data_IF_393836771162
#
_entry.id   IF_393836771162
#
_cell.length_a   1.000
_cell.length_b   1.000
_cell.length_c   1.000
_cell.angle_alpha   90.00
_cell.angle_beta   90.00
_cell.angle_gamma   90.00
#
_symmetry.space_group_name_H-M   'P 1'
#
loop_
_entity.id
_entity.type
_entity.pdbx_description
1 polymer ?
#
# COMPACT_ATOMS: atom_id res chain seq x y z
N UNK A 1 -5.07 -2.15 20.44
CA UNK A 1 -3.26 -1.33 20.98
C UNK A 1 -2.71 -0.86 20.46
N UNK A 2 -1.94 -1.36 19.13
CA UNK A 2 -0.64 -0.26 18.31
C UNK A 2 -0.92 1.33 18.56
N UNK A 3 -2.82 1.76 17.60
CA UNK A 3 -2.53 2.94 17.94
C UNK A 3 -2.19 4.05 19.68
N UNK A 4 -3.20 2.87 20.25
CA UNK A 4 -2.86 3.45 21.83
C UNK A 4 -1.25 3.80 22.54
N UNK A 5 -0.70 2.32 21.84
CA UNK A 5 0.83 2.42 22.22
C UNK A 5 2.14 4.14 21.67
N UNK A 6 1.33 3.88 20.27
CA UNK A 6 1.75 5.42 19.60
C UNK A 6 1.49 6.57 20.37
N UNK A 7 0.48 6.37 20.88
CA UNK A 7 -0.42 8.14 21.96
C UNK A 7 0.49 8.00 22.97
N UNK A 8 0.36 6.90 23.98
CA UNK A 8 1.47 7.03 24.97
C UNK A 8 3.03 7.44 24.57
N UNK A 9 3.38 6.84 23.58
CA UNK A 9 5.26 7.56 23.27
C UNK A 9 5.03 8.77 22.57
N UNK A 10 4.18 9.62 22.44
CA UNK A 10 3.80 11.16 21.55
C UNK A 10 4.09 10.55 20.17
N UNK A 11 4.23 9.75 19.34
CA UNK A 11 4.43 9.64 18.11
C UNK A 11 3.25 10.40 17.22
N UNK A 12 4.03 10.39 15.66
CA UNK A 12 2.33 10.77 14.64
C UNK A 12 1.46 9.40 14.96
N UNK A 13 0.39 10.25 14.66
CA UNK A 13 -0.86 9.55 14.54
C UNK A 13 -0.94 8.68 13.49
N UNK A 14 -0.66 7.10 13.42
CA UNK A 14 -1.08 5.91 11.81
C UNK A 14 -1.74 6.11 11.28
N UNK A 15 -1.36 6.07 9.82
CA UNK A 15 -2.11 5.40 8.98
C UNK A 15 -2.61 4.04 8.58
N UNK A 16 -3.70 3.52 8.96
CA UNK A 16 -4.19 2.10 9.18
C UNK A 16 -5.26 1.88 7.43
N UNK A 17 -4.46 1.39 6.83
CA UNK A 17 -5.09 0.67 5.81
C UNK A 17 -6.27 -0.55 6.09
N UNK A 18 -7.36 -0.60 5.92
CA UNK A 18 -8.19 -1.66 5.93
C UNK A 18 -8.95 -1.64 4.22
N UNK A 19 -9.65 -2.89 4.02
CA UNK A 19 -10.65 -3.24 3.11
C UNK A 19 -11.74 -2.62 3.26
N UNK A 20 -12.34 -1.70 2.07
CA UNK A 20 -13.32 -0.86 2.16
C UNK A 20 -14.71 -1.46 3.09
N UNK A 21 -15.08 -2.44 2.88
CA UNK A 21 -16.28 -2.86 3.32
C UNK A 21 -15.56 -3.58 4.96
N UNK A 22 -14.44 -2.93 5.39
CA UNK A 22 -14.55 -3.61 6.62
C UNK A 22 -14.51 -2.05 7.55
N UNK A 23 -14.37 -0.99 6.85
CA UNK A 23 -14.29 0.39 7.27
C UNK A 23 -15.19 0.78 8.63
N UNK A 24 -16.39 0.40 8.52
CA UNK A 24 -17.42 1.15 9.65
C UNK A 24 -16.93 0.11 10.80
N UNK A 25 -16.82 -1.43 10.66
CA UNK A 25 -16.65 -1.85 11.88
C UNK A 25 -15.59 -1.56 12.75
N UNK A 26 -14.14 -1.15 11.88
CA UNK A 26 -13.02 -0.91 12.65
C UNK A 26 -13.23 0.29 13.18
N UNK A 27 -13.87 1.44 12.25
CA UNK A 27 -14.07 2.93 13.31
C UNK A 27 -15.29 2.33 14.33
N UNK A 28 -15.96 1.79 14.66
CA UNK A 28 -16.68 1.03 15.45
C UNK A 28 -16.14 0.62 16.65
N UNK A 29 -15.04 -0.26 16.54
CA UNK A 29 -14.20 -0.76 17.20
C UNK A 29 -13.84 0.11 17.83
N UNK A 30 -12.57 1.65 17.25
CA UNK A 30 -12.27 2.25 17.84
C UNK A 30 -13.00 2.98 18.77
N UNK A 31 -14.30 3.59 18.39
CA UNK A 31 -15.28 3.78 19.19
C UNK A 31 -15.66 3.47 20.97
N UNK A 32 -15.72 1.70 20.72
CA UNK A 32 -15.87 1.20 21.73
C UNK A 32 -14.53 1.59 22.16
N UNK A 33 -13.80 1.23 22.09
CA UNK A 33 -12.41 1.03 22.69
C UNK A 33 -12.59 2.62 23.26
N UNK A 34 -12.34 3.61 22.59
CA UNK A 34 -12.40 4.98 23.12
C UNK A 34 -13.22 5.39 24.63
N UNK A 35 -14.31 4.55 24.12
CA UNK A 35 -16.04 4.78 25.43
C UNK A 35 -15.16 3.81 27.11
N UNK A 36 -14.55 2.92 26.73
CA UNK A 36 -13.90 2.22 27.85
C UNK A 36 -12.45 2.77 28.39
N UNK A 37 -11.82 3.65 27.53
CA UNK A 37 -10.24 3.75 28.04
C UNK A 37 -10.50 5.11 28.20
N UNK A 38 -10.73 5.60 27.91
CA UNK A 38 -11.26 7.25 27.46
C UNK A 38 -9.75 8.35 26.74
N UNK A 39 -9.65 6.78 26.03
CA UNK A 39 -7.84 8.05 25.13
C UNK A 39 -8.67 8.61 23.80
N UNK A 40 -7.94 9.15 23.17
CA UNK A 40 -8.35 9.84 21.51
C UNK A 40 -8.33 8.93 20.50
N UNK A 41 -7.21 7.78 21.00
CA UNK A 41 -6.90 7.12 20.08
C UNK A 41 -6.80 7.81 18.67
N UNK A 42 -6.19 8.86 18.01
CA UNK A 42 -6.06 9.46 16.67
C UNK A 42 -4.93 8.71 16.02
N UNK A 43 -6.13 8.61 14.87
CA UNK A 43 -5.34 7.72 13.67
C UNK A 43 -5.97 7.99 12.49
N UNK A 44 -5.18 7.62 11.08
CA UNK A 44 -6.54 7.97 9.76
C UNK A 44 -6.49 6.60 9.42
N UNK A 45 -7.74 6.43 9.13
CA UNK A 45 -8.24 5.13 8.76
C UNK A 45 -8.52 5.23 6.99
N UNK A 46 -7.72 4.67 6.19
CA UNK A 46 -7.70 4.93 4.84
C UNK A 46 -8.56 3.44 4.24
N UNK A 47 -9.70 3.43 3.58
CA UNK A 47 -10.13 1.88 3.33
C UNK A 47 -9.73 2.20 1.30
N UNK A 48 -9.49 0.92 1.07
CA UNK A 48 -9.04 0.59 -0.35
C UNK A 48 -9.44 -0.65 -0.36
N UNK A 49 -10.32 -0.25 -1.74
CA UNK A 49 -10.72 -1.04 -3.12
C UNK A 49 -9.72 -2.42 -3.22
N UNK A 50 -10.34 -3.68 -4.03
CA UNK A 50 -8.66 -3.91 -4.90
C UNK A 50 -8.61 -3.13 -6.06
N UNK A 51 -7.48 -3.46 -6.01
CA UNK A 51 -6.79 -2.65 -7.20
C UNK A 51 -7.09 -0.87 -7.11
N UNK A 52 -6.90 -0.34 -6.14
CA UNK A 52 -6.66 1.24 -5.54
C UNK A 52 -5.54 1.22 -5.24
N UNK A 53 -5.26 2.46 -5.32
CA UNK A 53 -3.76 3.14 -5.06
C UNK A 53 -3.54 3.68 -4.21
N UNK A 54 -2.80 3.94 -3.09
CA UNK A 54 -2.79 4.81 -2.53
C UNK A 54 -1.31 5.51 -2.04
N UNK A 55 -0.68 6.55 -2.41
CA UNK A 55 0.30 7.34 -2.23
C UNK A 55 0.51 7.73 -0.73
N UNK A 56 1.50 7.19 -0.38
CA UNK A 56 1.79 6.92 0.91
C UNK A 56 2.80 8.63 1.13
N UNK A 57 4.09 8.50 0.01
CA UNK A 57 4.44 9.30 0.15
C UNK A 57 5.02 9.23 -1.09
N UNK A 58 5.60 10.68 -2.07
CA UNK A 58 6.21 10.67 -3.54
C UNK A 58 7.22 9.32 -4.55
N UNK A 59 7.65 8.82 -2.96
CA UNK A 59 8.23 7.58 -3.81
C UNK A 59 7.66 6.33 -3.18
N UNK A 60 6.82 6.29 -2.52
CA UNK A 60 5.87 5.01 -2.28
C UNK A 60 4.50 4.81 -2.18
N UNK A 61 4.37 3.93 -2.98
CA UNK A 61 3.14 3.54 -3.06
C UNK A 61 2.18 2.07 -2.49
N UNK A 62 0.99 2.54 -2.13
CA UNK A 62 0.28 1.14 -1.96
C UNK A 62 -0.60 0.89 -2.58
N UNK A 63 -0.68 -0.33 -2.86
CA UNK A 63 -2.18 -0.88 -3.88
C UNK A 63 -2.25 -2.27 -2.86
N UNK A 64 -4.16 -2.26 -2.72
CA UNK A 64 -4.62 -3.75 -2.83
C UNK A 64 -5.08 -4.37 -3.49
N UNK A 65 -4.59 -5.91 -3.55
CA UNK A 65 -5.00 -6.98 -4.76
C UNK A 65 -5.65 -7.85 -3.97
N UNK A 66 -6.42 -8.57 -5.00
CA UNK A 66 -7.36 -9.70 -4.91
C UNK A 66 -6.73 -10.93 -3.87
N UNK A 67 -6.96 -11.50 -2.98
CA UNK A 67 -7.03 -12.51 -2.43
C UNK A 67 -8.02 -13.46 -2.27
N UNK A 68 -8.09 -14.91 -1.67
CA UNK A 68 -8.94 -15.61 -1.66
C UNK A 68 -9.21 -16.77 0.26
N UNK A 69 -10.29 -16.06 0.33
CA UNK A 69 -10.63 -16.72 1.43
C UNK A 69 -12.45 -16.59 1.68
N UNK A 70 -12.56 -17.19 2.86
CA UNK A 70 -13.71 -17.23 3.69
C UNK A 70 -14.91 -16.41 3.03
N UNK A 71 -14.04 -15.09 4.15
CA UNK A 71 -14.74 -13.82 3.89
C UNK A 71 -13.87 -12.87 3.14
N UNK A 72 -14.59 -11.50 2.73
CA UNK A 72 -13.70 -10.66 2.12
C UNK A 72 -12.65 -10.33 2.67
N UNK A 73 -11.12 -10.45 1.69
CA UNK A 73 -9.72 -10.42 1.96
C UNK A 73 -9.12 -9.73 0.76
N UNK A 74 -8.31 -9.07 1.15
CA UNK A 74 -7.11 -8.73 -0.11
C UNK A 74 -5.85 -8.28 0.67
N UNK A 75 -4.66 -8.50 -0.31
CA UNK A 75 -3.50 -8.53 0.28
C UNK A 75 -3.01 -7.00 0.08
N UNK A 76 -1.91 -6.62 0.33
CA UNK A 76 -1.31 -4.95 0.36
C UNK A 76 0.26 -5.48 -0.65
N UNK A 77 0.25 -4.57 -1.85
CA UNK A 77 2.08 -4.52 -2.24
C UNK A 77 2.44 -2.97 -2.21
N UNK A 78 3.51 -2.76 -1.78
CA UNK A 78 4.32 -1.37 -1.80
C UNK A 78 5.06 -1.62 -2.67
N UNK A 79 4.99 -0.28 -3.48
CA UNK A 79 6.03 -0.08 -4.83
C UNK A 79 6.95 1.33 -4.08
N UNK A 80 8.36 1.06 -4.11
CA UNK A 80 9.05 2.19 -4.52
C UNK A 80 8.71 2.99 -6.23
N UNK A 81 8.23 4.23 -6.13
CA UNK A 81 7.75 4.76 -7.20
C UNK A 81 9.33 6.00 -7.70
N UNK A 82 9.68 6.20 -9.06
CA UNK A 82 10.98 6.75 -9.22
C UNK A 82 10.84 7.34 -10.46
N UNK A 83 10.86 8.45 -10.63
CA UNK A 83 10.80 9.31 -11.86
C UNK A 83 12.27 9.31 -12.84
N UNK A 84 12.24 8.41 -14.12
CA UNK A 84 13.93 8.50 -14.55
C UNK A 84 13.13 9.19 -15.96
N UNK A 85 14.35 9.97 -16.64
CA UNK A 85 14.28 10.33 -18.11
C UNK A 85 13.71 9.64 -18.82
N UNK A 86 12.93 10.12 -19.99
CA UNK A 86 12.45 9.48 -21.04
C UNK A 86 13.58 9.15 -21.89
N UNK A 87 13.13 8.19 -22.75
CA UNK A 87 14.54 7.82 -23.81
C UNK A 87 14.84 8.81 -24.92
N UNK A 88 14.04 9.42 -25.13
CA UNK A 88 13.74 10.43 -26.18
C UNK A 88 15.02 11.60 -25.82
N UNK A 89 15.08 11.82 -24.20
CA UNK A 89 15.72 12.70 -23.64
C UNK A 89 17.15 12.69 -23.21
N UNK A 90 17.53 11.26 -23.27
CA UNK A 90 18.69 10.47 -23.09
C UNK A 90 19.77 11.21 -23.89
N UNK A 91 20.59 11.68 -23.61
CA UNK A 91 22.52 11.99 -23.98
C UNK A 91 22.16 13.51 -24.57
N UNK A 92 20.96 14.51 -23.73
CA UNK A 92 20.93 15.47 -24.15
C UNK A 92 21.45 16.31 -23.37
N UNK A 93 21.98 17.38 -23.24
CA UNK A 93 23.06 18.22 -22.48
C UNK A 93 22.09 18.60 -21.18
N UNK A 94 22.44 18.86 -20.01
CA UNK A 94 21.73 18.86 -18.62
C UNK A 94 21.14 20.65 -18.78
N UNK A 95 21.59 21.39 -20.29
CA UNK A 95 21.16 22.56 -20.10
C UNK A 95 19.54 22.44 -20.97
N UNK A 96 19.70 21.73 -22.02
CA UNK A 96 18.56 21.60 -22.58
C UNK A 96 17.67 20.90 -21.66
N UNK A 97 17.86 19.64 -21.01
CA UNK A 97 16.71 18.98 -20.63
C UNK A 97 16.12 19.91 -19.47
N UNK A 98 16.76 20.84 -18.75
CA UNK A 98 16.30 22.35 -17.80
C UNK A 98 15.67 22.72 -18.40
N UNK A 99 15.42 23.40 -20.02
CA UNK A 99 14.78 24.52 -20.52
C UNK A 99 13.68 23.60 -20.84
N UNK A 100 13.64 22.22 -21.32
CA UNK A 100 12.64 21.41 -21.49
C UNK A 100 11.62 21.41 -20.62
N UNK A 101 12.35 21.24 -19.35
CA UNK A 101 11.47 21.19 -18.01
C UNK A 101 11.04 22.39 -17.76
N UNK A 102 11.86 23.25 -18.09
CA UNK A 102 11.25 24.92 -17.70
C UNK A 102 10.18 25.09 -18.53
N UNK A 103 10.09 25.18 -20.06
CA UNK A 103 8.89 25.03 -20.56
C UNK A 103 7.98 24.48 -20.81
N UNK A 104 7.43 23.46 -19.69
CA UNK A 104 6.60 22.43 -19.02
C UNK A 104 6.59 21.29 -19.93
N UNK A 105 7.53 20.81 -20.76
CA UNK A 105 7.41 19.48 -20.92
C UNK A 105 7.63 18.46 -19.76
N UNK A 106 6.82 17.49 -19.90
CA UNK A 106 7.20 16.36 -18.82
C UNK A 106 8.38 15.61 -19.35
N UNK A 107 9.46 15.53 -19.01
CA UNK A 107 10.77 14.81 -19.30
C UNK A 107 11.04 13.62 -18.92
N UNK A 108 10.29 13.17 -17.72
CA UNK A 108 10.56 11.80 -17.30
C UNK A 108 9.30 11.34 -17.17
N UNK A 109 9.48 9.45 -17.35
CA UNK A 109 8.32 8.75 -16.80
C UNK A 109 8.15 8.20 -15.44
N UNK A 110 7.09 8.19 -15.21
CA UNK A 110 6.78 7.46 -13.83
C UNK A 110 7.39 5.80 -14.04
N UNK A 111 8.26 5.14 -12.72
CA UNK A 111 8.50 3.95 -12.89
C UNK A 111 7.89 3.32 -11.59
N UNK A 112 7.35 2.47 -11.77
CA UNK A 112 7.09 1.50 -9.95
C UNK A 112 7.52 0.35 -10.13
N UNK A 113 8.25 0.30 -9.10
CA UNK A 113 8.63 -1.53 -8.51
C UNK A 113 7.97 -1.78 -7.21
N UNK A 114 7.44 -3.19 -7.45
CA UNK A 114 7.06 -4.10 -6.38
C UNK A 114 8.02 -4.19 -5.13
N UNK A 115 8.21 -3.49 -3.92
CA UNK A 115 9.20 -4.01 -3.24
C UNK A 115 8.67 -5.09 -2.09
N UNK A 116 7.77 -4.87 -1.87
CA UNK A 116 6.80 -5.71 -0.44
C UNK A 116 5.49 -5.97 -0.86
N UNK A 117 5.05 -7.60 -0.97
CA UNK A 117 3.64 -7.86 -0.64
C UNK A 117 3.25 -8.61 0.32
N UNK A 118 2.06 -8.29 1.34
CA UNK A 118 1.51 -9.01 1.96
C UNK A 118 0.54 -9.41 1.45
N UNK A 119 0.62 -11.16 1.62
CA UNK A 119 -0.94 -12.19 1.01
C UNK A 119 -2.16 -11.96 2.04
N UNK A 120 -1.97 -11.84 3.35
CA UNK A 120 -2.45 -12.39 4.52
C UNK A 120 -3.19 -13.50 4.54
N UNK A 121 -4.72 -13.92 4.87
CA UNK A 121 -4.88 -15.33 4.91
C UNK A 121 -5.30 -15.60 3.27
N UNK A 122 -5.20 -16.70 2.72
CA UNK A 122 -5.86 -16.66 1.38
C UNK A 122 -5.50 -18.22 1.01
N UNK A 123 -6.34 -18.76 0.25
CA UNK A 123 -5.70 -20.42 -0.65
C UNK A 123 -4.30 -19.89 -1.49
N UNK A 124 -3.66 -20.80 -2.24
CA UNK A 124 -2.70 -20.96 -3.62
C UNK A 124 -3.57 -20.01 -4.22
N UNK A 125 -4.65 -20.01 -4.86
CA UNK A 125 -5.44 -19.58 -6.01
C UNK A 125 -5.01 -18.17 -6.44
N UNK A 126 -4.64 -17.08 -5.05
CA UNK A 126 -3.96 -16.01 -5.17
C UNK A 126 -2.75 -16.05 -6.33
N UNK A 127 -2.00 -17.10 -6.36
CA UNK A 127 -1.13 -17.31 -7.27
C UNK A 127 -1.14 -17.14 -9.13
N UNK A 128 -2.77 -18.35 -9.13
CA UNK A 128 -3.02 -18.51 -10.52
C UNK A 128 -3.63 -17.01 -10.89
N UNK A 129 -3.81 -15.84 -10.33
CA UNK A 129 -4.95 -14.94 -10.51
C UNK A 129 -3.85 -13.82 -11.71
N UNK A 130 -4.20 -13.52 -12.56
CA UNK A 130 -3.53 -12.72 -13.80
C UNK A 130 -3.57 -11.38 -13.21
N UNK A 131 -4.62 -10.65 -12.34
CA UNK A 131 -4.12 -9.38 -12.01
C UNK A 131 -3.16 -9.11 -10.49
N UNK A 132 -2.19 -10.16 -10.29
CA UNK A 132 -1.41 -10.61 -9.10
C UNK A 132 -0.41 -10.95 -9.90
N UNK A 133 -0.23 -10.48 -11.31
CA UNK A 133 1.24 -11.13 -11.63
C UNK A 133 2.60 -10.12 -11.08
N UNK A 134 2.01 -8.93 -10.64
CA UNK A 134 2.84 -8.08 -10.22
C UNK A 134 3.74 -8.06 -8.51
N UNK A 135 2.58 -9.00 -7.90
CA UNK A 135 2.79 -9.02 -6.68
C UNK A 135 3.97 -10.47 -6.45
N UNK A 136 3.55 -11.40 -7.38
CA UNK A 136 5.01 -12.28 -8.00
C UNK A 136 6.28 -11.93 -7.70
N UNK A 137 6.26 -10.75 -8.54
CA UNK A 137 7.61 -10.06 -8.93
C UNK A 137 8.06 -9.02 -7.70
N UNK A 138 7.38 -8.64 -6.68
CA UNK A 138 7.91 -8.27 -5.38
C UNK A 138 9.37 -9.03 -5.07
N UNK A 139 10.16 -7.84 -4.36
CA UNK A 139 11.22 -8.41 -3.93
C UNK A 139 10.94 -9.31 -2.66
N UNK A 140 10.26 -8.97 -2.37
CA UNK A 140 9.88 -9.81 -1.21
C UNK A 140 8.36 -10.14 -0.66
N UNK A 141 8.25 -11.01 -0.51
CA UNK A 141 6.91 -11.92 -0.56
C UNK A 141 6.73 -12.21 0.69
N UNK A 142 4.92 -11.96 1.49
CA UNK A 142 5.29 -12.30 2.86
C UNK A 142 3.87 -13.24 2.74
N UNK A 143 4.04 -14.14 2.87
CA UNK A 143 3.26 -15.52 2.94
C UNK A 143 2.46 -16.13 4.28
N UNK A 144 1.26 -16.46 4.56
CA UNK A 144 0.86 -17.29 5.69
C UNK A 144 1.40 -18.49 5.36
N UNK A 145 1.80 -19.62 6.06
CA UNK A 145 1.90 -20.62 5.89
C UNK A 145 0.85 -21.49 6.56
N UNK A 146 0.01 -22.04 6.55
CA UNK A 146 -0.78 -22.81 7.13
C UNK A 146 -1.53 -24.11 6.68
N UNK A 147 -1.34 -24.95 7.48
CA UNK A 147 -0.57 -26.34 6.68
C UNK A 147 -1.86 -27.33 8.14
N UNK A 148 -3.41 -27.84 7.48
CA UNK A 148 -3.98 -28.86 8.04
C UNK A 148 -3.62 -29.79 8.43
N UNK A 149 -3.34 -30.34 9.62
CA UNK A 149 -2.53 -31.61 9.34
C UNK A 149 -3.79 -32.55 9.34
N UNK A 150 -3.85 -33.66 7.78
CA UNK A 150 -4.92 -34.51 8.00
C UNK A 150 -4.21 -35.46 8.66
#
# INVERSE_FOLDING_TARGET
MYVATRGLFRLCPPTIFVPACLRDFVERLFEVHRAMDQSELNHNLVPLEVGEEYELRRDLKVRAFRTYHAIPSQGYVIYSVKQKLKQEFIGLPGSEIKRLKLSGVEITNTVSTPEIAFIGDTTADFILDPDNADVLQAKILVVEVFCHHL
#
